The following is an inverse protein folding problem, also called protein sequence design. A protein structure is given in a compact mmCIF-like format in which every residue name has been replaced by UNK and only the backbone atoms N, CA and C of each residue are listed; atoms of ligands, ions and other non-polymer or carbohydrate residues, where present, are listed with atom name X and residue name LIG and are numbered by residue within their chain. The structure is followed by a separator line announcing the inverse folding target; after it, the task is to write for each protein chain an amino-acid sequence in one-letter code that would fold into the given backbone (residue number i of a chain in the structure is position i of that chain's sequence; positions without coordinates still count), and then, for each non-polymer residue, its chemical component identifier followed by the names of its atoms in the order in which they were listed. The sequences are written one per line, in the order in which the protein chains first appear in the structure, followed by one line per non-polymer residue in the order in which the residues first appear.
data_IF_407032023510
#
_entry.id   IF_407032023510
#
_cell.length_a   1.000
_cell.length_b   1.000
_cell.length_c   1.000
_cell.angle_alpha   90.00
_cell.angle_beta   90.00
_cell.angle_gamma   90.00
#
_symmetry.space_group_name_H-M   'P 1'
#
loop_
_entity.id
_entity.type
_entity.pdbx_description
1 polymer ?
#
# COMPACT_ATOMS: atom_id res chain seq x y z
N UNK A 1 16.09 -1.57 28.42
CA UNK A 1 14.79 -0.90 28.02
C UNK A 1 14.42 -0.04 26.40
N UNK A 2 15.76 0.71 26.07
CA UNK A 2 15.26 1.36 24.97
C UNK A 2 15.76 0.97 23.43
N UNK A 3 16.38 -0.54 23.57
CA UNK A 3 15.98 -0.77 22.23
C UNK A 3 14.71 -1.84 21.72
N UNK A 4 14.09 -2.12 23.28
CA UNK A 4 12.61 -2.81 22.87
C UNK A 4 11.54 -1.30 22.49
N UNK A 5 12.04 -0.19 22.69
CA UNK A 5 11.03 0.75 22.36
C UNK A 5 11.29 1.13 21.49
N UNK A 6 12.84 0.95 20.48
CA UNK A 6 13.40 1.29 19.55
C UNK A 6 12.58 0.52 18.34
N UNK A 7 12.38 -0.98 18.74
CA UNK A 7 11.58 -1.94 18.43
C UNK A 7 10.30 -1.72 17.92
N UNK A 8 9.18 -1.03 18.67
CA UNK A 8 8.38 -0.51 18.59
C UNK A 8 8.14 0.28 17.75
N UNK A 9 8.71 1.82 17.72
CA UNK A 9 9.06 2.48 16.85
C UNK A 9 9.27 1.85 15.45
N UNK A 10 10.03 1.01 15.40
CA UNK A 10 10.20 0.09 13.94
C UNK A 10 9.28 -0.54 13.33
N UNK A 11 8.30 -0.96 14.08
CA UNK A 11 7.10 -1.95 14.17
C UNK A 11 6.09 -0.79 13.72
N UNK A 12 5.87 -0.04 14.35
CA UNK A 12 4.94 1.23 13.92
C UNK A 12 5.25 1.94 13.03
N UNK A 13 6.48 2.34 12.33
CA UNK A 13 7.09 2.38 11.06
C UNK A 13 6.66 1.65 9.58
N UNK A 14 7.30 0.42 9.71
CA UNK A 14 7.12 -0.48 8.70
C UNK A 14 5.54 -0.87 8.52
N UNK A 15 5.04 -1.20 9.82
CA UNK A 15 3.00 -1.40 10.30
C UNK A 15 2.02 -0.39 9.29
N UNK A 16 2.80 1.16 9.70
CA UNK A 16 2.26 2.03 8.61
C UNK A 16 2.26 1.80 7.41
N UNK A 17 3.84 1.93 6.60
CA UNK A 17 4.08 1.01 5.40
C UNK A 17 2.98 0.47 4.70
N UNK A 18 3.60 -0.37 5.49
CA UNK A 18 2.61 -1.92 5.08
C UNK A 18 0.97 -1.72 5.21
N UNK A 19 0.53 -1.03 6.05
CA UNK A 19 -1.02 -0.75 5.81
C UNK A 19 -1.31 0.13 5.07
N UNK A 20 -0.70 0.86 4.72
CA UNK A 20 -0.68 2.36 3.56
C UNK A 20 -0.97 1.31 2.09
N UNK A 21 -0.29 0.56 2.16
CA UNK A 21 0.11 -0.21 0.68
C UNK A 21 -1.63 -1.25 0.78
N UNK A 22 -1.56 -2.20 1.79
CA UNK A 22 -2.62 -2.87 1.92
C UNK A 22 -4.07 -2.14 2.11
N UNK A 23 -4.18 -1.15 2.67
CA UNK A 23 -5.34 -0.07 2.48
C UNK A 23 -5.56 -0.15 1.16
N UNK A 24 -4.37 0.21 0.53
CA UNK A 24 -4.86 0.94 -0.96
C UNK A 24 -5.35 -0.86 -1.72
N UNK A 25 -4.86 -1.75 -1.38
CA UNK A 25 -4.92 -2.98 -2.23
C UNK A 25 -6.31 -3.59 -1.87
N UNK A 26 -6.83 -3.27 -0.25
CA UNK A 26 -8.00 -3.72 0.20
C UNK A 26 -9.62 -2.74 -0.34
N UNK A 27 -9.06 -1.87 -0.88
CA UNK A 27 -10.38 -0.67 -1.80
C UNK A 27 -10.44 -1.56 -2.99
N UNK A 28 -9.23 -1.73 -3.45
CA UNK A 28 -9.38 -2.40 -4.81
C UNK A 28 -10.11 -3.35 -4.90
N UNK A 29 -9.67 -4.29 -4.17
CA UNK A 29 -10.05 -5.57 -3.70
C UNK A 29 -11.86 -5.74 -3.17
N UNK A 30 -11.88 -4.84 -2.54
CA UNK A 30 -13.10 -4.27 -1.99
C UNK A 30 -14.45 -4.60 -2.63
N UNK A 31 -14.28 -4.09 -4.38
CA UNK A 31 -15.31 -3.83 -5.09
C UNK A 31 -14.61 -4.84 -6.63
N UNK A 32 -13.68 -5.22 -6.65
CA UNK A 32 -13.56 -5.93 -7.45
C UNK A 32 -13.37 -7.35 -7.33
N UNK A 33 -12.82 -7.75 -6.33
CA UNK A 33 -13.03 -9.23 -5.39
C UNK A 33 -11.69 -9.99 -6.46
N UNK A 34 -10.44 -8.63 -6.65
CA UNK A 34 -9.44 -9.38 -7.70
C UNK A 34 -8.01 -9.07 -6.84
N UNK A 35 -7.30 -10.01 -6.60
CA UNK A 35 -6.08 -9.61 -6.19
C UNK A 35 -5.09 -8.31 -6.79
N UNK A 36 -4.82 -7.28 -6.89
CA UNK A 36 -4.28 -6.40 -8.17
C UNK A 36 -2.77 -6.55 -7.25
N UNK A 37 -2.03 -7.47 -8.15
CA UNK A 37 -0.64 -7.34 -8.32
C UNK A 37 -0.41 -6.25 -8.47
N UNK A 38 -0.84 -5.67 -9.76
CA UNK A 38 -0.07 -4.33 -10.09
C UNK A 38 0.06 -3.20 -9.34
N UNK A 39 -0.62 -3.05 -8.27
CA UNK A 39 -0.47 -2.24 -7.43
C UNK A 39 0.82 -2.13 -6.57
N UNK A 40 1.68 -3.19 -6.56
CA UNK A 40 3.14 -3.06 -6.12
C UNK A 40 3.72 -2.49 -7.03
N UNK A 41 3.54 -2.28 -8.81
CA UNK A 41 4.71 -1.31 -9.26
C UNK A 41 3.66 0.03 -9.35
N UNK A 42 2.71 0.27 -9.14
CA UNK A 42 2.32 1.84 -8.53
C UNK A 42 3.05 1.47 -7.70
N UNK A 43 3.33 1.44 -6.55
CA UNK A 43 4.31 1.81 -4.95
C UNK A 43 5.10 1.95 -5.99
N UNK A 44 6.18 1.22 -6.51
CA UNK A 44 7.37 1.31 -7.47
C UNK A 44 7.52 2.86 -7.87
N UNK A 45 6.55 3.22 -8.51
CA UNK A 45 6.30 3.97 -9.90
C UNK A 45 5.97 5.52 -8.85
N UNK A 46 5.66 5.42 -7.83
CA UNK A 46 5.49 6.44 -6.58
C UNK A 46 6.60 6.66 -6.49
N UNK A 47 7.73 5.83 -5.56
CA UNK A 47 8.95 5.71 -5.48
C UNK A 47 9.87 6.72 -6.35
N UNK A 48 9.62 6.39 -7.55
CA UNK A 48 10.46 6.57 -8.97
C UNK A 48 10.30 8.62 -9.28
N UNK A 49 8.80 8.67 -8.77
CA UNK A 49 8.35 10.09 -9.49
C UNK A 49 8.65 10.75 -8.30
N UNK A 50 8.82 10.33 -6.73
CA UNK A 50 9.40 11.27 -5.89
C UNK A 50 10.73 11.40 -6.20
N UNK A 51 11.52 10.59 -6.35
CA UNK A 51 12.79 10.68 -6.52
C UNK A 51 12.93 11.52 -7.93
N UNK A 52 12.20 11.43 -8.70
CA UNK A 52 12.17 12.11 -10.40
C UNK A 52 12.01 13.70 -9.66
N UNK A 53 10.91 14.15 -9.40
CA UNK A 53 10.56 15.56 -8.80
C UNK A 53 11.52 16.16 -7.78
N UNK A 54 11.77 15.21 -6.67
CA UNK A 54 13.06 15.50 -5.12
C UNK A 54 14.17 15.95 -5.87
N UNK A 55 14.96 15.26 -7.44
CA UNK A 55 16.62 15.15 -7.10
C UNK A 55 16.73 15.43 -8.92
N UNK A 56 15.97 15.20 -9.74
CA UNK A 56 16.06 15.75 -10.99
C UNK A 56 15.27 16.97 -11.01
N UNK A 57 14.19 17.30 -10.74
CA UNK A 57 13.82 18.74 -10.67
C UNK A 57 13.84 19.66 -9.29
N UNK A 58 14.55 18.86 -8.47
CA UNK A 58 14.79 20.15 -7.21
C UNK A 58 13.51 20.24 -6.47
N UNK A 59 13.09 19.64 -6.40
CA UNK A 59 11.36 20.30 -6.24
C UNK A 59 11.20 19.74 -4.18
N UNK A 60 10.56 20.80 -3.50
CA UNK A 60 10.58 20.15 -2.59
C UNK A 60 9.49 18.76 -2.03
N UNK A 61 9.90 18.12 -0.73
CA UNK A 61 9.49 16.69 -0.82
C UNK A 61 7.82 16.38 -0.58
N UNK A 62 7.21 17.91 -0.02
CA UNK A 62 5.51 18.34 -0.09
C UNK A 62 5.21 17.84 -1.70
N UNK A 63 6.00 18.68 -2.59
CA UNK A 63 5.31 18.75 -3.93
C UNK A 63 5.87 18.00 -4.63
N UNK A 64 7.09 17.26 -4.37
CA UNK A 64 7.65 15.80 -5.02
C UNK A 64 6.39 14.63 -4.74
N UNK A 65 5.76 14.67 -3.55
CA UNK A 65 5.04 13.98 -2.59
C UNK A 65 3.48 14.08 -3.62
N UNK A 66 2.75 15.22 -4.01
CA UNK A 66 1.46 15.52 -4.50
C UNK A 66 1.87 15.87 -5.93
N UNK A 67 3.03 15.17 -6.57
CA UNK A 67 3.51 15.63 -8.10
C UNK A 67 3.16 14.13 -8.24
N UNK A 68 3.62 12.97 -7.21
CA UNK A 68 3.93 11.59 -7.69
C UNK A 68 2.64 10.90 -7.33
N UNK A 69 2.19 11.49 -6.43
CA UNK A 69 0.52 10.66 -6.10
C UNK A 69 -0.04 11.34 -7.13
N UNK A 70 -0.46 12.80 -8.41
CA UNK A 70 -1.11 13.00 -9.34
C UNK A 70 -0.73 11.46 -10.29
N UNK A 71 0.95 11.78 -10.63
CA UNK A 71 1.19 10.34 -11.75
C UNK A 71 0.46 9.32 -11.34
N UNK A 72 0.66 8.44 -10.34
CA UNK A 72 0.44 7.43 -10.28
C UNK A 72 -1.01 6.94 -9.78
N UNK A 73 -2.38 7.91 -9.54
CA UNK A 73 -3.48 8.34 -9.30
C UNK A 73 -3.96 8.06 -11.21
N UNK A 74 -3.64 8.81 -11.90
CA UNK A 74 -3.55 8.74 -13.09
C UNK A 74 -2.87 7.38 -13.92
N UNK A 75 -2.17 6.92 -13.60
CA UNK A 75 -1.49 5.72 -14.42
C UNK A 75 -2.61 4.63 -13.77
N UNK A 76 -3.35 4.54 -12.79
CA UNK A 76 -4.13 3.41 -12.00
C UNK A 76 -5.05 3.44 -12.76
N UNK A 77 -5.80 4.95 -12.97
CA UNK A 77 -6.97 5.37 -13.56
C UNK A 77 -7.01 4.29 -15.00
N UNK A 78 -5.83 4.75 -15.66
CA UNK A 78 -5.19 4.34 -16.70
C UNK A 78 -5.04 2.59 -17.22
N UNK A 79 -4.43 2.10 -16.03
CA UNK A 79 -4.49 0.20 -15.56
C UNK A 79 -5.92 -0.23 -15.98
N UNK A 80 -6.85 0.58 -14.81
CA UNK A 80 -8.39 0.60 -14.71
C UNK A 80 -8.91 0.55 -15.72
N UNK A 81 -9.04 1.34 -16.65
CA UNK A 81 -9.47 1.51 -17.40
C UNK A 81 -9.39 0.79 -19.11
N UNK A 82 -8.02 0.47 -19.29
CA UNK A 82 -7.19 0.17 -20.67
C UNK A 82 -7.14 -1.44 -20.31
N UNK A 83 -7.04 -1.66 -19.48
CA UNK A 83 -6.42 -3.13 -19.09
C UNK A 83 -8.03 -4.48 -18.02
N UNK A 84 -8.09 -3.42 -17.09
CA UNK A 84 -8.89 -4.10 -16.01
C UNK A 84 -10.50 -4.23 -16.67
N UNK A 85 -11.05 -2.74 -17.19
CA UNK A 85 -11.75 -2.41 -17.37
C UNK A 85 -12.82 -3.57 -18.97
N UNK A 86 -11.79 -3.73 -20.21
CA UNK A 86 -12.01 -4.57 -20.84
C UNK A 86 -12.36 -6.20 -20.40
N UNK A 87 -11.48 -6.49 -19.47
CA UNK A 87 -11.50 -7.66 -18.96
C UNK A 87 -12.41 -8.42 -17.74
N UNK A 88 -13.47 -7.16 -17.56
CA UNK A 88 -14.52 -7.64 -16.56
C UNK A 88 -15.36 -8.95 -16.90
N UNK A 89 -15.85 -8.90 -18.07
CA UNK A 89 -16.65 -10.04 -18.35
C UNK A 89 -15.81 -11.27 -18.76
N UNK A 90 -14.11 -11.85 -18.69
CA UNK A 90 -13.40 -12.37 -18.95
C UNK A 90 -13.64 -13.35 -17.67
N UNK A 91 -12.93 -14.90 -17.79
CA UNK A 91 -13.03 -15.94 -16.78
C UNK A 91 -11.55 -14.72 -15.78
N UNK A 92 -12.00 -15.00 -14.72
CA UNK A 92 -11.06 -14.21 -13.15
C UNK A 92 -9.70 -14.76 -13.21
N UNK A 93 -8.99 -15.51 -14.12
CA UNK A 93 -7.56 -15.76 -14.05
C UNK A 93 -7.13 -14.65 -14.93
N UNK A 94 -7.90 -13.99 -15.70
CA UNK A 94 -7.49 -13.34 -16.81
C UNK A 94 -6.68 -11.78 -16.35
N UNK A 95 -7.66 -11.40 -15.43
CA UNK A 95 -7.09 -9.85 -14.68
C UNK A 95 -6.05 -10.18 -13.39
N UNK A 96 -5.53 -11.29 -13.01
CA UNK A 96 -4.79 -11.70 -12.20
C UNK A 96 -3.23 -12.08 -13.60
N UNK A 97 -3.43 -12.35 -14.16
CA UNK A 97 -2.63 -12.41 -15.65
C UNK A 97 -1.98 -11.30 -15.98
N UNK A 98 -2.99 -10.42 -16.43
CA UNK A 98 -3.16 -8.92 -16.54
C UNK A 98 -2.45 -8.08 -15.71
N UNK A 99 -2.89 -8.00 -14.32
CA UNK A 99 -2.12 -7.41 -13.44
C UNK A 99 -0.64 -7.80 -13.23
N UNK A 100 0.21 -9.07 -13.55
CA UNK A 100 1.45 -9.25 -12.98
C UNK A 100 1.90 -8.67 -14.40
N UNK A 101 0.98 -8.72 -15.94
CA UNK A 101 1.51 -8.11 -17.15
C UNK A 101 1.61 -6.78 -16.77
N UNK A 102 0.95 -5.71 -16.26
CA UNK A 102 1.19 -4.35 -15.50
C UNK A 102 2.22 -4.54 -14.72
N UNK A 103 2.33 -5.04 -14.08
CA UNK A 103 3.39 -4.95 -13.03
C UNK A 103 4.86 -5.29 -13.85
N UNK A 104 5.29 -6.21 -14.74
CA UNK A 104 6.54 -6.34 -15.31
C UNK A 104 6.63 -5.16 -16.20
N UNK A 105 5.28 -5.11 -17.05
CA UNK A 105 5.54 -3.54 -17.89
C UNK A 105 5.84 -1.67 -17.19
N UNK A 106 5.34 -1.49 -16.15
CA UNK A 106 6.01 -0.90 -15.59
C UNK A 106 7.21 -0.59 -15.42
N UNK A 107 7.59 -2.02 -14.87
CA UNK A 107 8.95 -2.07 -14.04
C UNK A 107 10.31 -2.16 -15.06
N UNK A 108 9.86 -2.12 -16.49
CA UNK A 108 10.70 -1.96 -17.88
C UNK A 108 10.67 -0.79 -17.60
N UNK A 109 9.83 0.09 -18.08
CA UNK A 109 9.54 1.51 -18.12
C UNK A 109 10.44 1.88 -16.97
N UNK A 110 10.21 1.73 -16.12
CA UNK A 110 11.29 2.52 -14.88
C UNK A 110 12.68 2.54 -15.20
N UNK A 111 13.04 0.92 -15.54
CA UNK A 111 14.46 0.52 -15.82
C UNK A 111 14.92 1.05 -17.14
N UNK A 112 14.09 1.31 -17.91
CA UNK A 112 14.33 1.89 -18.74
C UNK A 112 15.19 3.28 -18.74
N UNK A 113 13.96 4.17 -18.01
CA UNK A 113 14.42 5.60 -17.98
C UNK A 113 15.42 5.83 -16.61
N UNK A 114 15.48 4.95 -15.44
CA UNK A 114 15.99 5.27 -14.21
C UNK A 114 17.08 3.88 -14.20
N UNK A 115 17.36 2.94 -14.86
CA UNK A 115 18.18 1.55 -14.98
C UNK A 115 18.05 0.59 -13.41
N UNK A 116 18.48 -0.09 -13.40
CA UNK A 116 18.39 -1.38 -12.62
C UNK A 116 18.99 -0.77 -11.15
N UNK A 117 20.04 0.45 -10.59
CA UNK A 117 20.54 0.58 -9.70
C UNK A 117 19.67 1.31 -8.61
N UNK A 118 20.45 0.82 -7.44
CA UNK A 118 19.73 1.26 -6.29
C UNK A 118 20.18 2.77 -5.93
N UNK A 119 19.04 3.62 -5.91
CA UNK A 119 18.57 4.96 -5.70
C UNK A 119 18.12 5.83 -4.48
N UNK A 120 19.41 6.15 -3.38
CA UNK A 120 19.17 6.72 -2.56
C UNK A 120 18.67 8.17 -2.45
N UNK A 121 17.78 8.31 -1.83
CA UNK A 121 16.69 9.67 -1.55
C UNK A 121 17.09 10.33 -0.06
N UNK A 122 17.56 11.77 0.14
CA UNK A 122 18.01 12.20 1.00
C UNK A 122 16.50 12.18 1.74
N UNK A 123 16.40 12.03 3.27
CA UNK A 123 15.56 12.62 3.89
C UNK A 123 15.41 14.31 4.11
N UNK A 124 14.35 14.83 3.40
CA UNK A 124 14.12 16.46 4.47
C UNK A 124 14.19 16.43 5.40
N UNK A 125 14.30 15.30 6.23
CA UNK A 125 14.04 15.69 7.77
C UNK A 125 15.21 15.22 8.39
N UNK A 126 16.67 15.78 8.63
CA UNK A 126 18.01 15.21 8.95
C UNK A 126 18.46 15.34 10.56
N UNK A 127 16.53 15.53 10.81
CA UNK A 127 16.47 15.55 12.89
C UNK A 127 16.90 14.87 13.53
N UNK A 128 16.98 14.19 14.70
CA UNK A 128 17.33 13.31 15.24
C UNK A 128 16.45 13.56 17.03
N UNK A 129 15.61 12.86 16.92
CA UNK A 129 15.18 13.16 18.32
C UNK A 129 15.95 12.19 19.52
N UNK A 130 16.40 12.67 20.55
CA UNK A 130 16.73 11.76 21.15
C UNK A 130 16.77 12.01 22.90
N UNK A 131 15.45 10.60 23.13
CA UNK A 131 14.94 10.97 24.37
C UNK A 131 15.62 9.82 25.34
N UNK A 132 16.43 10.45 26.06
CA UNK A 132 16.78 9.15 27.36
C UNK A 132 17.66 8.05 26.39
N UNK A 133 18.16 8.25 25.46
CA UNK A 133 18.91 7.02 24.72
C UNK A 133 18.07 6.30 23.60
N UNK A 134 17.16 7.09 23.37
CA UNK A 134 15.55 6.34 22.12
C UNK A 134 16.55 7.37 21.09
N UNK A 135 16.79 7.04 20.09
CA UNK A 135 16.88 7.39 18.85
C UNK A 135 16.11 7.41 17.88
N UNK A 136 15.50 8.48 17.83
CA UNK A 136 14.54 8.56 16.73
C UNK A 136 14.25 9.47 15.60
N UNK A 137 14.84 8.95 14.59
CA UNK A 137 14.73 10.05 13.22
C UNK A 137 13.56 10.75 12.90
N UNK A 138 13.06 12.03 12.67
CA UNK A 138 12.54 12.57 12.15
C UNK A 138 11.30 12.30 11.27
N UNK A 139 11.99 11.49 10.04
CA UNK A 139 11.40 10.80 8.88
C UNK A 139 10.89 9.67 9.48
N UNK A 140 10.78 8.90 10.92
CA UNK A 140 9.80 7.94 10.92
C UNK A 140 8.51 8.04 11.88
N UNK A 141 8.57 9.25 12.55
CA UNK A 141 7.48 10.01 12.91
C UNK A 141 6.86 11.10 11.96
N UNK A 142 7.55 11.25 10.95
CA UNK A 142 6.75 11.75 9.62
C UNK A 142 6.01 10.70 8.93
N UNK A 143 6.48 9.28 8.72
CA UNK A 143 5.52 8.06 8.09
C UNK A 143 4.90 7.69 9.14
N UNK A 144 4.62 7.71 10.69
CA UNK A 144 3.91 7.31 11.20
C UNK A 144 2.45 8.25 11.05
N UNK A 145 2.83 9.52 11.29
CA UNK A 145 1.89 10.85 11.08
C UNK A 145 1.25 10.88 10.07
N UNK A 146 1.93 10.66 8.85
CA UNK A 146 1.69 10.51 7.43
C UNK A 146 0.34 9.78 7.61
N UNK A 147 1.06 8.06 7.54
CA UNK A 147 0.00 7.13 7.73
C UNK A 147 -1.09 7.14 8.57
N UNK A 148 -1.21 8.04 9.58
CA UNK A 148 -2.29 8.40 10.38
C UNK A 148 -3.43 9.02 9.68
N UNK A 149 -3.01 9.97 9.21
CA UNK A 149 -3.46 11.02 8.74
C UNK A 149 -4.17 10.92 7.64
N UNK A 150 -3.30 10.33 6.18
CA UNK A 150 -4.10 9.11 5.22
C UNK A 150 -5.04 8.81 5.93
N UNK A 151 -5.02 7.59 6.96
CA UNK A 151 -5.87 6.59 7.03
C UNK A 151 -7.11 7.09 7.69
N UNK A 152 -6.85 8.35 8.57
CA UNK A 152 -8.11 8.82 8.98
C UNK A 152 -8.76 9.62 8.24
N UNK A 153 -7.73 10.19 7.00
CA UNK A 153 -8.95 11.19 5.86
C UNK A 153 -9.48 10.08 5.24
N UNK A 154 -8.76 9.18 4.75
CA UNK A 154 -9.94 7.86 3.71
C UNK A 154 -10.72 7.69 4.66
N UNK A 155 -10.91 7.33 6.07
CA UNK A 155 -12.37 6.46 6.83
C UNK A 155 -13.17 7.74 6.49
N UNK A 156 -12.73 9.16 7.22
CA UNK A 156 -13.85 10.37 6.78
C UNK A 156 -14.04 10.49 4.98
N UNK A 157 -13.27 10.12 4.37
CA UNK A 157 -13.70 10.52 2.78
C UNK A 157 -14.66 9.12 2.72
N UNK A 158 -14.82 8.05 3.23
CA UNK A 158 -15.60 7.07 3.45
C UNK A 158 -16.92 6.53 3.54
N UNK A 159 -16.77 7.12 5.02
CA UNK A 159 -18.34 8.04 5.96
C UNK A 159 -18.63 9.04 5.64
N UNK A 160 -18.12 9.73 5.15
CA UNK A 160 -18.40 11.10 5.46
C UNK A 160 -19.31 11.93 3.75
N UNK A 161 -18.63 11.20 2.83
CA UNK A 161 -18.67 11.54 1.10
C UNK A 161 -19.88 11.07 1.02
N UNK A 162 -20.69 11.30 -0.04
CA UNK A 162 -21.20 10.85 -0.70
C UNK A 162 -20.38 9.58 -1.89
N UNK A 163 -19.62 10.47 -2.73
CA UNK A 163 -18.57 9.58 -3.50
C UNK A 163 -18.24 8.24 -2.85
N UNK A 164 -17.50 8.48 -1.12
CA UNK A 164 -17.57 7.18 -0.53
C UNK A 164 -18.27 6.32 0.05
N UNK A 165 -19.68 6.48 -0.35
CA UNK A 165 -20.95 5.93 0.33
C UNK A 165 -20.84 4.99 -0.87
N UNK A 166 -20.67 5.82 -2.22
CA UNK A 166 -20.71 4.67 -3.52
C UNK A 166 -19.84 3.54 -3.43
N UNK A 167 -18.82 3.99 -3.09
CA UNK A 167 -17.45 2.93 -3.00
C UNK A 167 -18.07 1.40 -1.87
N UNK A 168 -18.75 1.78 -1.06
CA UNK A 168 -19.50 0.90 0.29
C UNK A 168 -19.99 0.59 -0.76
N UNK A 169 -21.16 1.11 -1.13
CA UNK A 169 -22.20 0.25 -2.06
C UNK A 169 -22.16 -0.84 -2.89
N UNK A 170 -20.72 -0.12 -3.73
CA UNK A 170 -20.45 -1.20 -4.78
C UNK A 170 -19.67 -2.60 -4.06
N UNK A 171 -19.11 -1.79 -2.72
CA UNK A 171 -18.52 -3.17 -2.05
C UNK A 171 -18.96 -4.04 -1.76
N UNK A 172 -20.47 -3.74 -1.45
CA UNK A 172 -21.63 -4.75 -0.67
C UNK A 172 -22.34 -5.34 -1.55
N UNK A 173 -22.79 -5.08 -3.01
CA UNK A 173 -23.16 -5.51 -3.77
C UNK A 173 -23.08 -4.34 -5.11
N UNK A 174 -22.42 -5.18 -6.20
CA UNK A 174 -22.59 -4.39 -7.55
C UNK A 174 -23.47 -4.28 -8.17
N UNK A 175 -24.31 -5.08 -8.39
CA UNK A 175 -25.88 -5.73 -8.91
C UNK A 175 -27.00 -4.61 -7.84
N UNK A 176 -26.90 -4.20 -6.49
CA UNK A 176 -27.51 -3.30 -5.79
C UNK A 176 -26.95 -2.06 -6.13
N UNK A 177 -25.94 -1.99 -6.05
CA UNK A 177 -25.56 -0.39 -6.50
C UNK A 177 -26.10 -0.14 -7.90
N UNK A 178 -25.60 -0.93 -8.73
CA UNK A 178 -26.08 -0.54 -10.01
C UNK A 178 -27.97 -0.14 -10.29
N UNK A 179 -28.67 -0.86 -9.72
CA UNK A 179 -30.14 -0.82 -9.79
C UNK A 179 -30.26 0.78 -8.97
N UNK A 180 -29.81 1.20 -8.29
CA UNK A 180 -29.80 2.45 -7.53
C UNK A 180 -28.81 3.89 -8.41
N UNK A 181 -28.56 3.19 -9.43
CA UNK A 181 -27.92 4.39 -10.24
C UNK A 181 -27.04 4.02 -10.04
N UNK A 182 -26.36 3.97 -9.29
CA UNK A 182 -24.59 3.86 -9.31
C UNK A 182 -23.52 3.56 -10.37
N UNK A 183 -23.27 4.63 -10.98
CA UNK A 183 -22.37 4.08 -11.69
C UNK A 183 -21.08 3.32 -11.52
N UNK A 184 -20.79 2.02 -11.61
CA UNK A 184 -19.71 1.30 -11.46
C UNK A 184 -18.62 1.65 -11.92
N UNK A 185 -18.34 1.79 -13.19
CA UNK A 185 -17.49 2.53 -14.05
C UNK A 185 -16.53 3.78 -13.63
N UNK A 186 -17.56 4.68 -12.71
CA UNK A 186 -16.74 5.01 -12.10
C UNK A 186 -16.32 5.50 -11.17
N UNK A 187 -16.90 4.99 -10.42
CA UNK A 187 -16.64 4.08 -8.44
C UNK A 187 -15.16 3.57 -9.11
N UNK A 188 -14.98 2.20 -9.55
CA UNK A 188 -14.00 1.73 -9.78
C UNK A 188 -12.87 2.91 -10.29
N UNK A 189 -12.78 3.74 -11.62
CA UNK A 189 -12.02 4.64 -11.82
C UNK A 189 -11.15 5.30 -10.10
N UNK A 190 -12.46 6.05 -9.50
CA UNK A 190 -11.71 6.68 -8.40
C UNK A 190 -11.37 5.67 -7.24
N UNK A 191 -12.02 4.66 -7.19
CA UNK A 191 -11.22 3.38 -6.59
C UNK A 191 -10.00 3.12 -6.55
N UNK A 192 -9.50 3.12 -8.05
CA UNK A 192 -8.13 3.00 -8.27
C UNK A 192 -7.56 4.43 -8.13
N UNK A 193 -7.61 5.16 -8.34
CA UNK A 193 -7.02 6.70 -8.07
C UNK A 193 -6.85 6.88 -6.63
N UNK A 194 -8.15 6.84 -5.61
CA UNK A 194 -7.43 6.63 -4.14
C UNK A 194 -6.36 5.63 -3.99
N UNK A 195 -6.21 4.61 -4.88
CA UNK A 195 -5.62 3.27 -4.57
C UNK A 195 -3.95 3.73 -4.85
N UNK A 196 -3.58 4.13 -6.14
CA UNK A 196 -2.81 4.48 -6.14
C UNK A 196 -2.15 5.96 -5.45
N UNK A 197 -3.00 6.75 -5.35
CA UNK A 197 -2.67 7.98 -4.27
C UNK A 197 -1.91 7.27 -2.85
N UNK A 198 -2.48 6.15 -2.28
CA UNK A 198 -2.57 5.78 -1.54
C UNK A 198 -0.76 4.62 -1.34
N UNK A 199 -0.91 4.72 -2.30
CA UNK A 199 0.89 3.80 -2.78
C UNK A 199 1.81 4.81 -2.98
N UNK A 200 1.52 5.59 -4.01
CA UNK A 200 2.62 6.79 -3.88
C UNK A 200 2.79 7.88 -2.56
N UNK A 201 1.59 7.49 -2.14
CA UNK A 201 2.51 8.38 -0.33
C UNK A 201 2.98 7.52 0.38
N UNK A 202 2.56 6.14 0.44
CA UNK A 202 3.85 5.15 1.20
C UNK A 202 4.60 4.83 0.26
N UNK A 203 5.38 5.11 -0.63
CA UNK A 203 6.29 4.65 -1.64
C UNK A 203 7.23 6.03 -1.21
N UNK A 204 6.90 7.56 -1.09
CA UNK A 204 7.26 8.61 -0.81
C UNK A 204 8.00 8.78 0.51
N UNK A 205 6.85 8.17 1.53
CA UNK A 205 7.22 8.75 2.78
C UNK A 205 8.47 7.48 3.42
N UNK A 206 8.54 6.15 2.58
CA UNK A 206 9.23 5.39 3.09
C UNK A 206 10.70 5.45 2.28
N UNK A 207 11.26 6.16 1.10
CA UNK A 207 11.42 5.99 -0.07
C UNK A 207 13.25 6.87 0.95
N UNK A 208 13.06 7.55 1.63
CA UNK A 208 14.20 8.23 2.13
C UNK A 208 14.89 7.47 3.34
N UNK A 209 14.10 5.83 3.77
CA UNK A 209 15.21 5.40 4.76
C UNK A 209 15.06 4.12 4.23
N UNK A 210 14.47 3.72 3.06
CA UNK A 210 14.76 2.89 2.11
C UNK A 210 15.90 3.13 0.60
N UNK A 211 16.33 1.93 0.15
CA UNK A 211 16.29 2.00 -1.61
C UNK A 211 15.08 2.09 -2.17
N UNK A 212 15.14 2.83 -2.85
CA UNK A 212 14.64 2.80 -4.72
C UNK A 212 15.30 2.33 -5.79
N UNK A 213 14.31 0.93 -6.19
CA UNK A 213 14.45 -0.13 -6.92
C UNK A 213 13.59 -0.32 -7.69
N UNK A 214 13.76 -0.76 -8.66
CA UNK A 214 12.44 -0.94 -9.63
C UNK A 214 12.22 -2.44 -9.13
N UNK A 215 12.57 -3.47 -8.63
CA UNK A 215 11.70 -4.55 -8.47
C UNK A 215 11.23 -4.40 -6.81
N UNK A 216 11.59 -2.86 -6.32
CA UNK A 216 10.97 -2.92 -4.76
C UNK A 216 9.73 -3.33 -4.30
N UNK A 217 8.48 -3.29 -5.62
CA UNK A 217 6.94 -3.24 -5.39
C UNK A 217 6.59 -4.78 -5.32
N UNK A 218 7.70 -5.96 -5.44
CA UNK A 218 7.77 -7.14 -5.54
C UNK A 218 7.33 -7.31 -3.66
N UNK A 219 8.31 -7.34 -3.23
CA UNK A 219 7.72 -7.92 -1.54
C UNK A 219 7.05 -7.23 -0.52
N UNK A 220 6.74 -5.66 -0.97
CA UNK A 220 6.12 -4.68 -0.54
C UNK A 220 4.59 -5.37 -0.98
N UNK A 221 4.26 -5.73 -2.21
CA UNK A 221 2.84 -6.52 -2.81
C UNK A 221 2.52 -7.53 -1.98
N UNK A 222 3.94 -8.44 -1.79
CA UNK A 222 3.77 -9.68 -1.92
C UNK A 222 2.68 -9.58 -0.44
N UNK A 223 3.57 -8.58 1.19
CA UNK A 223 3.29 -8.66 2.28
C UNK A 223 1.83 -7.65 2.35
N UNK A 224 2.04 -6.87 1.57
CA UNK A 224 -0.02 -6.09 1.40
C UNK A 224 -0.85 -7.79 1.62
N UNK A 225 -0.49 -8.24 0.22
CA UNK A 225 -1.45 -9.32 0.16
C UNK A 225 -1.56 -10.13 1.48
N UNK A 226 -0.23 -10.77 1.59
CA UNK A 226 -0.62 -11.48 3.23
C UNK A 226 -1.11 -10.75 4.30
N UNK A 227 -1.13 -9.29 4.34
CA UNK A 227 -1.92 -8.56 5.58
C UNK A 227 -3.20 -8.53 4.76
N UNK A 228 -3.85 -8.12 4.08
CA UNK A 228 -5.32 -8.37 3.29
C UNK A 228 -5.83 -9.48 3.66
N UNK A 229 -5.39 -10.81 3.94
CA UNK A 229 -5.79 -12.22 4.25
C UNK A 229 -5.99 -12.42 5.89
N UNK A 230 -4.84 -11.89 6.29
CA UNK A 230 -4.85 -11.90 7.65
C UNK A 230 -5.65 -11.23 8.18
N UNK A 231 -6.14 -9.59 7.59
CA UNK A 231 -7.11 -8.87 8.07
C UNK A 231 -8.35 -9.37 7.61
N UNK A 232 -8.83 -10.30 6.88
CA UNK A 232 -10.07 -10.19 5.82
C UNK A 232 -9.98 -9.62 4.63
N UNK A 233 -10.40 -10.49 3.59
CA UNK A 233 -10.22 -9.51 2.48
C UNK A 233 -11.41 -8.89 2.64
N UNK A 234 -10.58 -7.36 1.82
CA UNK A 234 -11.92 -6.04 1.78
C UNK A 234 -12.39 -5.53 2.90
N UNK A 235 -11.82 -5.76 3.98
CA UNK A 235 -11.92 -5.23 5.61
C UNK A 235 -10.76 -3.80 5.86
N UNK A 236 -11.26 -2.77 5.69
CA UNK A 236 -10.31 -1.90 6.14
C UNK A 236 -9.72 -1.88 7.20
N UNK A 237 -10.39 -1.65 8.30
CA UNK A 237 -9.86 -2.26 9.79
C UNK A 237 -8.56 -3.40 9.80
N UNK A 238 -9.62 -4.68 9.35
CA UNK A 238 -8.14 -5.78 8.79
C UNK A 238 -6.90 -5.41 8.30
N UNK A 239 -7.00 -4.50 7.38
CA UNK A 239 -5.95 -4.15 6.77
C UNK A 239 -5.24 -3.14 8.04
N UNK A 240 -5.47 -2.34 8.47
CA UNK A 240 -4.77 -1.73 9.42
C UNK A 240 -4.08 -2.56 10.64
N UNK A 241 -4.55 -3.31 11.02
CA UNK A 241 -4.69 -4.51 11.69
C UNK A 241 -3.55 -5.39 11.44
N UNK A 242 -3.90 -5.72 10.54
CA UNK A 242 -2.74 -6.74 9.75
C UNK A 242 -1.46 -6.37 9.87
N UNK A 243 -1.46 -5.06 9.19
CA UNK A 243 -0.08 -4.11 8.82
C UNK A 243 0.49 -4.18 10.21
N UNK A 244 0.20 -3.57 11.03
CA UNK A 244 0.41 -2.67 12.47
C UNK A 244 1.09 -4.69 12.76
N UNK A 245 0.38 -5.90 12.87
CA UNK A 245 0.71 -6.77 13.46
C UNK A 245 2.23 -7.34 12.83
N UNK A 246 1.90 -7.25 10.99
CA UNK A 246 3.12 -8.04 10.49
C UNK A 246 4.24 -6.81 10.85
N UNK A 247 3.99 -5.22 10.91
CA UNK A 247 5.22 -4.70 10.99
C UNK A 247 5.86 -5.17 12.23
N UNK A 248 4.81 -5.25 13.46
CA UNK A 248 5.69 -5.65 14.72
C UNK A 248 6.14 -6.70 14.52
N UNK A 249 6.12 -8.06 13.85
CA UNK A 249 6.08 -9.00 14.00
C UNK A 249 7.76 -9.21 13.43
N UNK A 250 7.70 -8.33 11.96
CA UNK A 250 9.15 -8.17 11.52
C UNK A 250 10.08 -7.54 11.86
N UNK A 251 9.65 -6.07 12.84
CA UNK A 251 11.04 -5.61 14.05
C UNK A 251 10.89 -6.43 14.65
N UNK A 252 10.12 -6.91 15.85
CA UNK A 252 10.99 -7.78 16.93
C UNK A 252 11.10 -8.99 16.34
N UNK A 253 10.76 -10.14 15.49
CA UNK A 253 11.59 -10.82 14.85
C UNK A 253 12.88 -10.71 14.17
N UNK A 254 12.81 -9.69 12.85
CA UNK A 254 14.34 -9.22 12.49
C UNK A 254 15.74 -8.88 13.56
N UNK A 255 15.06 -8.24 14.73
CA UNK A 255 15.65 -7.98 16.19
C UNK A 255 16.67 -9.38 17.10
N UNK A 256 15.51 -10.34 17.26
CA UNK A 256 15.20 -11.10 18.08
C UNK A 256 15.99 -12.30 17.64
N UNK A 257 15.47 -12.88 16.41
CA UNK A 257 15.91 -13.95 15.91
C UNK A 257 17.14 -13.56 14.45
N UNK A 258 16.87 -12.80 13.68
CA UNK A 258 17.67 -12.46 13.00
C UNK A 258 16.81 -11.24 11.43
N UNK A 259 17.85 -10.30 10.59
CA UNK A 259 17.27 -9.50 9.83
C UNK A 259 16.74 -10.64 8.58
N UNK A 260 17.55 -11.90 8.22
CA UNK A 260 17.43 -12.51 7.21
C UNK A 260 15.99 -13.32 7.41
N UNK A 261 15.25 -13.55 8.32
CA UNK A 261 14.34 -14.36 8.85
C UNK A 261 13.06 -13.37 8.80
N UNK A 262 13.17 -12.35 8.00
CA UNK A 262 12.31 -10.85 8.53
C UNK A 262 10.79 -11.43 7.33
N UNK A 263 10.85 -11.99 6.66
CA UNK A 263 10.15 -12.31 5.41
C UNK A 263 9.68 -13.95 5.46
N UNK A 264 10.15 -14.73 6.49
CA UNK A 264 10.16 -16.18 6.70
C UNK A 264 8.83 -15.80 8.46
N UNK A 265 8.92 -14.50 8.64
CA UNK A 265 8.29 -14.44 9.59
C UNK A 265 7.34 -13.93 9.52
N UNK A 266 6.74 -12.99 8.72
CA UNK A 266 5.96 -12.54 7.81
C UNK A 266 4.79 -13.60 7.26
N UNK A 267 5.63 -14.51 6.12
CA UNK A 267 5.05 -15.88 5.46
C UNK A 267 4.32 -16.82 7.01
N UNK A 268 5.43 -17.06 7.87
CA UNK A 268 5.23 -17.81 8.77
C UNK A 268 3.54 -17.44 9.99
N UNK A 269 3.50 -16.51 10.11
CA UNK A 269 2.30 -15.28 10.64
C UNK A 269 1.32 -15.76 9.99
N UNK A 270 1.39 -15.42 8.56
CA UNK A 270 -0.14 -16.16 7.68
C UNK A 270 -0.43 -17.46 7.38
N UNK A 271 0.77 -18.33 7.46
CA UNK A 271 0.32 -19.85 8.01
C UNK A 271 -0.25 -20.20 9.13
N UNK A 272 0.77 -19.95 10.00
CA UNK A 272 -0.29 -19.69 11.79
C UNK A 272 -1.47 -19.42 11.56
N UNK A 273 -1.94 -18.13 11.01
CA UNK A 273 -3.02 -17.00 11.63
C UNK A 273 -3.84 -18.01 10.65
N UNK A 274 -3.93 -18.33 9.10
CA UNK A 274 -4.77 -18.97 8.76
C UNK A 274 -5.02 -20.69 9.46
N UNK A 275 -4.46 -21.28 9.23
CA UNK A 275 -4.45 -22.35 10.46
C UNK A 275 -5.45 -22.34 11.65
N UNK A 276 -5.40 -21.41 12.15
CA UNK A 276 -6.52 -21.05 13.17
C UNK A 276 -7.86 -20.31 12.56
N UNK A 277 -7.60 -19.54 11.56
CA UNK A 277 -8.78 -18.44 11.74
C UNK A 277 -8.66 -18.49 9.91
N UNK A 278 -9.02 -19.26 9.19
CA UNK A 278 -9.17 -19.44 7.67
C UNK A 278 -9.94 -18.58 6.54
N UNK A 279 -10.36 -17.29 7.53
CA UNK A 279 -11.27 -16.08 6.88
C UNK A 279 -10.48 -14.94 7.44
N UNK A 280 -9.61 -15.15 8.04
CA UNK A 280 -8.69 -13.67 8.48
C UNK A 280 -9.15 -13.06 10.36
N UNK A 281 -8.50 -12.10 10.55
CA UNK A 281 -9.50 -11.76 12.06
C UNK A 281 -10.67 -10.53 12.26
N UNK A 282 -11.56 -10.12 10.56
CA UNK A 282 -11.94 -9.23 10.75
C UNK A 282 -13.17 -10.04 9.14
N UNK A 283 -12.89 -10.60 9.04
CA UNK A 283 -13.67 -11.46 8.01
C UNK A 283 -15.56 -11.12 8.77
N UNK A 284 -16.09 -10.49 8.18
CA UNK A 284 -17.82 -10.31 8.04
C UNK A 284 -18.40 -11.45 7.64
N UNK A 285 -18.39 -12.78 8.99
CA UNK A 285 -19.65 -13.52 8.47
C UNK A 285 -20.21 -13.60 7.19
N UNK A 286 -20.20 -14.24 5.97
CA UNK A 286 -21.37 -14.28 4.97
C UNK A 286 -22.53 -14.36 5.89
N UNK A 287 -23.91 -13.80 5.95
CA UNK A 287 -24.87 -14.44 6.58
C UNK A 287 -25.91 -13.04 5.40
#
# INVERSE_FOLDING_TARGET
MNLFFQQIINGLTLGSIYGLVALGLTLVYGILHIPNFAHGALYMVGAFMSYFFMVDLGAHYWVAMAGSAIVVAALAVLCERLVFHPLRHSPPIHDKIAAIGILLFLEAVVQMFWGSDFRRMSSPFTGILNFDGLIIPEQRLLIIAGAFVLVVALQLFLRKTMTGATIIAMAQSRDGAFLVGIDANRVAMMTFAISGVLAAFAATLYAPINLVYPAMGHLVIMKAFVIIILGGMGSIPGAIVGGMIIGFAEALGGFYISTSYKDIIAFGLLVLILSVRPQGLFAKGAH
#
